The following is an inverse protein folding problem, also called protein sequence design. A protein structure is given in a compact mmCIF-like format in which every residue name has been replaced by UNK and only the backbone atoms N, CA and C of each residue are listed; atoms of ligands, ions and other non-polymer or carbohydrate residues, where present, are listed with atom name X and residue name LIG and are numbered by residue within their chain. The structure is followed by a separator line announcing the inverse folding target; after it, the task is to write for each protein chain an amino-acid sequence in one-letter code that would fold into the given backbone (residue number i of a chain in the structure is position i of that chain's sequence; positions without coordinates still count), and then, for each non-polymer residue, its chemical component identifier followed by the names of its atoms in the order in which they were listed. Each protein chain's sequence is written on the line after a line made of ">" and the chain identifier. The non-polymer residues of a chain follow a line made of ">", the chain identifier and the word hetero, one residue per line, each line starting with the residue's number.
data_IF_993154669690
#
_entry.id   IF_993154669690
#
_cell.length_a   1.000
_cell.length_b   1.000
_cell.length_c   1.000
_cell.angle_alpha   90.00
_cell.angle_beta   90.00
_cell.angle_gamma   90.00
#
_symmetry.space_group_name_H-M   'P 1'
#
loop_
_entity.id
_entity.type
_entity.pdbx_description
1 polymer ?
#
# COMPACT_ATOMS: atom_id res chain seq x y z
N UNK A 1 1.11 -36.85 -54.45
CA UNK A 1 0.60 -35.85 -54.12
C UNK A 1 1.74 -34.83 -54.34
N UNK A 2 1.23 -33.92 -55.52
CA UNK A 2 2.16 -32.49 -55.67
C UNK A 2 1.88 -31.79 -54.90
N UNK A 3 3.37 -31.27 -54.28
CA UNK A 3 2.84 -30.19 -53.22
C UNK A 3 2.44 -28.69 -54.14
N UNK A 4 1.30 -28.33 -55.28
CA UNK A 4 1.30 -27.17 -55.29
C UNK A 4 1.56 -26.16 -54.31
N UNK A 5 2.80 -25.16 -54.74
CA UNK A 5 3.04 -24.38 -53.99
C UNK A 5 2.01 -22.78 -54.35
N UNK A 6 0.98 -22.27 -53.75
CA UNK A 6 0.33 -21.30 -53.79
C UNK A 6 1.30 -20.13 -53.40
N UNK A 7 0.90 -18.74 -54.38
CA UNK A 7 1.44 -17.33 -53.95
C UNK A 7 0.07 -16.90 -54.06
N UNK A 8 0.10 -15.63 -52.71
CA UNK A 8 -0.93 -15.22 -52.92
C UNK A 8 -0.62 -13.65 -52.37
N UNK A 9 -0.80 -12.95 -52.58
CA UNK A 9 -0.81 -11.41 -52.04
C UNK A 9 -2.53 -10.90 -50.89
N UNK A 10 -2.25 -10.63 -49.80
CA UNK A 10 -3.13 -9.97 -49.09
C UNK A 10 -3.00 -8.41 -48.62
N UNK A 11 -3.70 -7.56 -48.95
CA UNK A 11 -4.23 -6.52 -49.06
C UNK A 11 -4.84 -6.07 -47.73
N UNK A 12 -4.19 -5.73 -46.46
CA UNK A 12 -4.71 -4.76 -45.45
C UNK A 12 -5.22 -3.55 -45.65
N UNK A 13 -6.15 -2.76 -45.70
CA UNK A 13 -6.64 -1.40 -46.30
C UNK A 13 -6.72 -0.89 -44.84
N UNK A 14 -7.03 -1.22 -43.92
CA UNK A 14 -7.67 -0.46 -42.34
C UNK A 14 -7.40 -1.27 -41.43
N UNK A 15 -6.89 -1.37 -40.41
CA UNK A 15 -6.89 -1.70 -38.86
C UNK A 15 -7.63 -1.11 -38.00
N UNK A 16 -9.02 -1.46 -37.63
CA UNK A 16 -9.94 -0.96 -36.27
C UNK A 16 -9.77 -1.76 -35.68
N UNK A 17 -10.14 -1.59 -34.33
CA UNK A 17 -10.09 -2.28 -32.82
C UNK A 17 -11.70 -1.55 -32.94
N UNK A 18 -12.27 -3.11 -32.65
CA UNK A 18 -13.82 -3.27 -32.26
C UNK A 18 -13.69 -3.47 -31.22
N UNK A 19 -15.12 -3.37 -30.77
CA UNK A 19 -15.31 -4.17 -29.33
C UNK A 19 -15.17 -3.62 -28.20
N UNK A 20 -14.21 -2.12 -27.90
CA UNK A 20 -14.31 -1.66 -26.71
C UNK A 20 -14.74 -2.35 -25.22
N UNK A 21 -13.86 -2.54 -24.51
CA UNK A 21 -14.60 -2.96 -22.76
C UNK A 21 -14.96 -1.63 -22.60
N UNK A 22 -16.31 -1.25 -22.62
CA UNK A 22 -17.11 -0.09 -21.96
C UNK A 22 -17.37 -0.32 -21.16
N UNK A 23 -17.30 -1.35 -19.90
CA UNK A 23 -17.56 -1.73 -18.74
C UNK A 23 -17.10 -0.32 -17.82
N UNK A 24 -17.83 0.61 -17.28
CA UNK A 24 -17.24 1.40 -16.08
C UNK A 24 -16.46 0.87 -14.72
N UNK A 25 -15.47 1.45 -14.54
CA UNK A 25 -15.30 1.45 -12.85
C UNK A 25 -16.00 2.35 -11.94
N UNK A 26 -15.86 2.19 -11.03
CA UNK A 26 -16.10 2.97 -9.81
C UNK A 26 -14.72 2.67 -8.94
N UNK A 27 -14.82 4.23 -8.22
CA UNK A 27 -13.85 4.86 -7.16
C UNK A 27 -14.61 4.93 -5.98
N UNK A 28 -13.63 4.95 -4.72
CA UNK A 28 -14.26 5.30 -3.28
C UNK A 28 -12.98 6.13 -2.76
N UNK A 29 -12.86 6.87 -1.81
CA UNK A 29 -12.25 6.95 -0.93
C UNK A 29 -12.61 7.38 0.09
N UNK A 30 -12.15 7.32 1.71
CA UNK A 30 -12.72 7.79 2.52
C UNK A 30 -11.28 8.00 3.68
N UNK A 31 -11.84 9.41 4.57
CA UNK A 31 -10.46 9.63 4.84
C UNK A 31 -11.50 9.90 6.72
N UNK A 32 -10.70 9.69 7.53
CA UNK A 32 -11.39 9.61 9.45
C UNK A 32 -10.22 9.93 10.04
N UNK A 33 -10.27 11.38 10.72
CA UNK A 33 -9.13 11.86 11.89
C UNK A 33 -10.06 12.06 13.08
N UNK A 34 -9.18 11.28 13.88
CA UNK A 34 -9.83 11.13 15.54
C UNK A 34 -9.08 12.09 16.20
N UNK A 35 -9.41 13.17 17.11
CA UNK A 35 -8.13 13.99 17.70
C UNK A 35 -8.92 13.27 19.63
N UNK A 36 -8.00 12.74 19.72
CA UNK A 36 -8.35 12.06 21.83
C UNK A 36 -7.62 12.87 22.33
N UNK A 37 -8.09 13.68 22.65
CA UNK A 37 -7.62 15.32 23.44
C UNK A 37 -6.24 15.31 23.56
N UNK A 38 -5.67 15.69 24.45
CA UNK A 38 -3.88 15.53 24.66
C UNK A 38 -3.46 14.36 24.44
N UNK A 39 -4.25 12.74 24.38
CA UNK A 39 -3.62 11.71 24.53
C UNK A 39 -2.27 11.90 22.90
N UNK A 40 -3.47 12.53 21.87
CA UNK A 40 -2.92 11.84 20.63
C UNK A 40 -4.12 12.13 19.37
N UNK A 41 -3.72 11.56 18.43
CA UNK A 41 -4.34 11.30 17.44
C UNK A 41 -4.55 10.50 16.26
N UNK A 42 -5.62 10.11 15.51
CA UNK A 42 -5.23 8.48 14.76
C UNK A 42 -6.13 9.19 13.20
N UNK A 43 -5.68 8.79 12.70
CA UNK A 43 -5.76 8.96 10.99
C UNK A 43 -5.86 7.62 10.61
N UNK A 44 -7.08 7.28 9.82
CA UNK A 44 -7.52 6.35 9.01
C UNK A 44 -7.72 6.97 7.87
N UNK A 45 -7.12 6.05 6.34
CA UNK A 45 -7.48 6.53 5.13
C UNK A 45 -8.16 5.44 4.27
N UNK A 46 -8.47 5.31 3.46
CA UNK A 46 -9.27 4.33 2.36
C UNK A 46 -9.18 4.96 0.72
N UNK A 47 -8.49 4.05 0.01
CA UNK A 47 -9.06 4.12 -1.45
C UNK A 47 -9.12 2.98 -2.25
N UNK A 48 -10.60 2.86 -3.02
CA UNK A 48 -10.50 1.96 -4.05
C UNK A 48 -10.60 2.42 -5.43
N UNK A 49 -10.31 1.88 -6.03
CA UNK A 49 -10.44 2.03 -7.48
C UNK A 49 -10.63 0.76 -8.29
N UNK A 50 -11.47 0.60 -9.10
CA UNK A 50 -11.97 -0.75 -9.99
C UNK A 50 -11.56 -0.51 -11.71
N UNK A 51 -10.90 -1.07 -11.77
CA UNK A 51 -10.81 -1.68 -13.26
C UNK A 51 -12.16 -0.92 -13.96
N UNK A 52 -11.46 -0.04 -15.12
CA UNK A 52 -12.51 0.59 -15.94
C UNK A 52 -12.66 1.92 -15.60
N UNK A 53 -12.42 2.37 -14.19
CA UNK A 53 -12.39 3.86 -13.45
C UNK A 53 -11.59 4.94 -14.41
N UNK A 54 -11.89 6.10 -14.72
CA UNK A 54 -11.47 7.03 -15.04
C UNK A 54 -12.31 8.54 -14.68
N UNK A 55 -11.02 9.35 -14.19
CA UNK A 55 -11.55 10.81 -14.31
C UNK A 55 -12.53 10.99 -15.39
N UNK A 56 -13.39 12.71 -15.29
CA UNK A 56 -13.74 12.69 -16.55
C UNK A 56 -12.97 13.49 -17.74
N UNK A 57 -11.72 13.89 -16.96
CA UNK A 57 -10.62 14.45 -18.17
C UNK A 57 -10.10 13.16 -18.98
N UNK A 58 -10.08 12.26 -18.31
CA UNK A 58 -9.54 11.22 -19.07
C UNK A 58 -10.03 10.13 -19.90
N UNK A 59 -9.42 10.11 -21.60
CA UNK A 59 -9.58 9.04 -22.22
C UNK A 59 -9.67 7.92 -22.27
N UNK A 60 -10.16 6.77 -22.45
CA UNK A 60 -10.49 5.69 -22.52
C UNK A 60 -9.50 4.49 -22.27
N UNK A 61 -8.53 4.99 -22.93
CA UNK A 61 -7.13 5.00 -23.22
C UNK A 61 -6.08 4.76 -21.82
N UNK A 62 -6.54 5.57 -21.00
CA UNK A 62 -6.25 5.88 -19.26
C UNK A 62 -7.20 5.82 -18.37
N UNK A 63 -8.12 5.13 -18.48
CA UNK A 63 -8.22 4.29 -17.53
C UNK A 63 -8.01 3.54 -16.82
N UNK A 64 -8.25 2.91 -15.75
CA UNK A 64 -7.60 2.09 -14.58
C UNK A 64 -7.86 0.91 -15.43
N UNK A 65 -6.95 0.04 -16.14
CA UNK A 65 -6.89 -1.84 -16.23
C UNK A 65 -6.96 -2.60 -15.23
N UNK A 66 -6.47 -2.23 -13.93
CA UNK A 66 -6.36 -2.72 -12.65
C UNK A 66 -7.54 -2.46 -11.31
N UNK A 67 -8.09 -3.62 -10.66
CA UNK A 67 -8.26 -3.43 -9.51
C UNK A 67 -7.10 -2.33 -8.76
N UNK A 68 -7.29 -1.56 -7.87
CA UNK A 68 -6.64 -0.42 -6.48
C UNK A 68 -7.02 -0.43 -5.39
N UNK A 69 -6.63 -0.90 -4.83
CA UNK A 69 -7.01 -0.49 -3.09
C UNK A 69 -5.96 -0.41 -2.41
N UNK A 70 -6.10 0.85 -2.05
CA UNK A 70 -5.21 1.20 -0.93
C UNK A 70 -6.03 1.56 0.40
N UNK A 71 -4.77 1.39 1.84
CA UNK A 71 -5.68 2.14 3.31
C UNK A 71 -4.31 2.04 3.92
N UNK A 72 -4.22 3.12 4.91
CA UNK A 72 -3.48 3.76 5.55
C UNK A 72 -4.33 4.19 6.91
N UNK A 73 -3.14 3.71 8.21
CA UNK A 73 -3.39 4.12 9.39
C UNK A 73 -2.22 4.67 9.68
N UNK A 74 -2.13 6.27 10.54
CA UNK A 74 -1.39 7.03 11.26
C UNK A 74 -2.01 7.39 12.69
N UNK A 75 -1.05 7.07 13.62
CA UNK A 75 -1.32 7.05 14.89
C UNK A 75 -0.42 8.04 15.98
N UNK A 76 -0.30 8.96 16.35
CA UNK A 76 0.12 9.82 17.27
C UNK A 76 -0.51 9.43 18.82
N UNK A 77 0.72 8.91 19.43
CA UNK A 77 -0.07 8.79 21.16
C UNK A 77 1.51 9.45 22.06
N UNK A 78 0.99 10.40 22.93
CA UNK A 78 1.34 10.55 23.94
C UNK A 78 1.25 9.86 25.03
N UNK A 79 2.00 8.77 25.10
CA UNK A 79 2.74 7.59 26.22
C UNK A 79 2.74 8.32 27.62
N UNK A 80 3.47 9.19 27.93
CA UNK A 80 3.93 10.23 29.19
C UNK A 80 2.62 10.56 29.71
N UNK A 81 1.57 10.83 29.16
CA UNK A 81 -0.03 11.20 29.99
C UNK A 81 -0.66 10.05 30.96
N UNK A 82 0.00 8.41 30.84
CA UNK A 82 -0.08 7.01 31.37
C UNK A 82 0.67 7.36 32.36
N UNK A 83 1.59 8.10 32.40
CA UNK A 83 2.45 7.90 34.05
C UNK A 83 2.13 9.28 34.85
N UNK A 84 1.90 9.13 36.37
CA UNK A 84 1.87 9.83 37.10
C UNK A 84 2.35 11.68 36.74
N UNK A 85 1.59 12.41 36.92
CA UNK A 85 2.20 13.88 36.28
C UNK A 85 3.55 14.17 37.32
N UNK A 86 3.76 13.75 38.62
CA UNK A 86 5.13 13.95 38.77
C UNK A 86 6.60 13.29 38.54
N UNK A 87 6.25 12.28 37.91
CA UNK A 87 7.22 12.05 36.98
C UNK A 87 7.51 12.40 35.37
N UNK A 88 6.57 13.32 35.20
CA UNK A 88 7.38 14.57 34.30
C UNK A 88 7.63 13.62 33.27
N UNK A 89 7.49 12.69 32.65
CA UNK A 89 8.22 11.81 31.56
C UNK A 89 7.37 12.37 29.99
N UNK A 90 7.52 12.36 28.98
CA UNK A 90 7.08 12.83 27.58
C UNK A 90 7.72 11.54 26.83
N UNK A 91 6.85 10.91 26.05
CA UNK A 91 6.88 9.46 25.50
C UNK A 91 6.12 9.97 24.27
N UNK A 92 6.31 10.61 22.77
CA UNK A 92 5.76 10.18 22.36
C UNK A 92 5.76 9.67 20.69
N UNK A 93 4.90 8.38 20.95
CA UNK A 93 4.87 7.38 19.59
C UNK A 93 4.63 8.08 18.56
N UNK A 94 5.24 7.53 17.45
CA UNK A 94 4.08 7.65 16.27
C UNK A 94 4.17 6.27 15.22
N UNK A 95 3.11 5.88 14.80
CA UNK A 95 3.13 4.81 14.53
C UNK A 95 2.50 4.86 12.98
N UNK A 96 2.71 4.17 11.92
CA UNK A 96 2.09 4.29 10.55
C UNK A 96 2.50 3.03 10.35
N UNK A 97 0.59 2.56 9.56
CA UNK A 97 0.68 1.33 8.62
C UNK A 97 -0.16 1.94 7.58
N UNK A 98 0.64 1.50 6.35
CA UNK A 98 0.08 1.44 4.57
C UNK A 98 0.32 0.28 3.80
N UNK A 99 -0.77 -0.03 3.23
CA UNK A 99 -0.92 -1.16 2.34
C UNK A 99 -1.50 -0.29 0.82
N UNK A 100 -0.97 -0.63 -0.04
CA UNK A 100 -1.05 -0.48 -1.28
C UNK A 100 -1.16 -2.09 -2.42
N UNK A 101 -2.63 -1.72 -2.51
CA UNK A 101 -2.82 -3.25 -3.78
C UNK A 101 -3.34 -3.19 -4.96
N UNK A 102 -2.35 -3.52 -5.92
CA UNK A 102 -3.11 -3.52 -7.41
C UNK A 102 -3.17 -4.91 -8.05
N UNK A 103 -4.54 -5.31 -8.18
CA UNK A 103 -4.73 -6.58 -8.33
C UNK A 103 -5.01 -6.65 -10.21
N UNK A 104 -4.40 -7.39 -10.57
CA UNK A 104 -4.85 -7.42 -12.20
C UNK A 104 -6.48 -7.89 -12.58
N UNK A 105 -6.72 -7.19 -13.31
CA UNK A 105 -8.30 -7.82 -13.95
C UNK A 105 -7.90 -9.37 -14.50
N UNK A 106 -7.33 -9.36 -15.48
CA UNK A 106 -6.44 -10.47 -16.17
C UNK A 106 -5.51 -11.28 -15.45
N UNK A 107 -5.89 -12.77 -15.85
CA UNK A 107 -4.79 -13.72 -15.48
C UNK A 107 -3.23 -13.10 -16.13
N UNK A 108 -2.15 -13.15 -15.56
CA UNK A 108 -0.69 -12.47 -15.79
C UNK A 108 -0.05 -13.47 -17.11
N UNK A 109 -0.57 -14.97 -16.57
CA UNK A 109 0.06 -16.05 -17.70
C UNK A 109 -0.62 -15.87 -18.86
N UNK A 110 -2.05 -15.76 -18.92
CA UNK A 110 -3.12 -16.09 -20.12
C UNK A 110 -4.13 -14.86 -20.05
N UNK A 111 -4.29 -13.42 -20.83
CA UNK A 111 -4.21 -12.31 -20.86
C UNK A 111 -5.84 -12.72 -21.07
N UNK A 112 -6.18 -13.50 -21.82
CA UNK A 112 -7.53 -13.56 -22.35
C UNK A 112 -8.34 -14.45 -21.49
N UNK A 113 -8.31 -14.80 -20.39
CA UNK A 113 -8.64 -15.07 -19.17
C UNK A 113 -8.90 -13.84 -17.92
N UNK A 114 -10.05 -13.73 -17.74
CA UNK A 114 -10.16 -13.13 -16.40
C UNK A 114 -9.43 -13.95 -14.96
N UNK A 115 -9.01 -12.99 -14.31
CA UNK A 115 -8.46 -13.60 -12.82
C UNK A 115 -8.89 -14.52 -12.10
N UNK A 116 -10.83 -13.71 -11.71
CA UNK A 116 -11.91 -14.75 -11.66
C UNK A 116 -12.09 -16.08 -12.04
N UNK A 117 -12.04 -15.90 -13.01
CA UNK A 117 -12.37 -16.96 -13.63
C UNK A 117 -11.09 -18.37 -13.87
N UNK A 118 -9.52 -17.85 -13.91
CA UNK A 118 -8.69 -18.68 -13.77
C UNK A 118 -8.66 -19.20 -12.29
N UNK A 119 -8.98 -18.69 -10.86
CA UNK A 119 -9.32 -18.80 -9.95
C UNK A 119 -10.35 -19.94 -9.64
N UNK A 120 -11.22 -19.75 -10.18
CA UNK A 120 -12.32 -20.29 -10.37
C UNK A 120 -12.65 -21.83 -10.78
N UNK A 121 -11.79 -21.80 -11.75
CA UNK A 121 -11.08 -23.11 -12.85
C UNK A 121 -9.98 -23.91 -11.55
N UNK A 122 -9.63 -23.68 -10.91
CA UNK A 122 -8.61 -24.17 -9.78
C UNK A 122 -9.19 -24.46 -8.72
N UNK A 123 -9.21 -26.13 -8.37
CA UNK A 123 -9.12 -26.58 -7.25
C UNK A 123 -8.67 -26.33 -6.27
N UNK A 124 -7.50 -25.98 -6.15
CA UNK A 124 -6.28 -26.66 -5.13
C UNK A 124 -6.47 -24.92 -4.34
N UNK A 125 -6.19 -24.81 -3.30
CA UNK A 125 -5.58 -23.84 -2.59
C UNK A 125 -3.94 -23.39 -3.33
N UNK A 126 -3.22 -24.11 -2.87
CA UNK A 126 -2.19 -23.90 -3.29
C UNK A 126 -1.74 -23.24 -4.77
N UNK A 127 -2.48 -23.90 -5.56
CA UNK A 127 -2.41 -23.69 -6.79
C UNK A 127 -3.17 -21.92 -7.36
N UNK A 128 -4.04 -22.01 -6.16
CA UNK A 128 -4.85 -20.25 -6.44
C UNK A 128 -4.25 -19.05 -5.45
N UNK A 129 -3.14 -19.46 -4.94
CA UNK A 129 -2.20 -18.71 -3.50
C UNK A 129 -1.10 -18.29 -4.85
N UNK A 130 -0.58 -19.81 -5.57
CA UNK A 130 0.72 -19.30 -6.84
C UNK A 130 -0.26 -18.28 -7.87
N UNK A 131 -1.37 -18.24 -8.59
CA UNK A 131 -2.41 -17.79 -9.34
C UNK A 131 -2.34 -15.86 -9.05
N UNK A 132 -2.70 -16.06 -7.66
CA UNK A 132 -2.84 -14.53 -6.86
C UNK A 132 -2.09 -14.02 -7.05
N UNK A 133 -0.67 -14.47 -6.53
CA UNK A 133 0.94 -14.09 -6.57
C UNK A 133 1.84 -13.48 -7.42
N UNK A 134 1.08 -14.30 -8.64
CA UNK A 134 1.52 -12.96 -9.85
C UNK A 134 0.45 -12.36 -10.10
N UNK A 135 -0.77 -12.37 -10.32
CA UNK A 135 -1.30 -10.98 -10.36
C UNK A 135 -1.63 -9.75 -9.39
N UNK A 136 -0.91 -10.38 -8.32
CA UNK A 136 -1.02 -9.14 -7.17
C UNK A 136 0.15 -8.23 -6.93
N UNK A 137 0.12 -7.09 -7.42
CA UNK A 137 1.54 -6.05 -6.94
C UNK A 137 0.80 -5.51 -5.46
N UNK A 138 2.16 -5.64 -4.45
CA UNK A 138 1.47 -5.37 -2.77
C UNK A 138 2.87 -4.56 -2.12
N UNK A 139 2.41 -3.36 -1.97
CA UNK A 139 3.83 -2.93 -1.08
C UNK A 139 2.76 -2.39 0.37
N UNK A 140 3.30 -2.92 1.82
CA UNK A 140 2.68 -2.77 2.90
C UNK A 140 4.36 -1.97 3.96
N UNK A 141 3.85 -1.30 4.04
CA UNK A 141 4.91 -0.12 4.96
C UNK A 141 4.23 -0.12 6.90
N UNK A 142 5.17 -0.18 7.35
CA UNK A 142 4.96 -0.50 8.78
C UNK A 142 6.21 0.35 9.61
N UNK A 143 5.63 1.31 10.49
CA UNK A 143 6.72 2.24 10.71
C UNK A 143 6.21 2.66 12.38
N UNK A 144 7.24 2.52 13.13
CA UNK A 144 7.01 3.04 14.57
C UNK A 144 8.29 3.93 14.80
N UNK A 145 7.76 5.07 15.78
CA UNK A 145 8.93 5.54 15.86
C UNK A 145 8.57 6.75 17.59
N UNK A 146 9.91 6.89 18.23
CA UNK A 146 9.55 7.45 19.68
C UNK A 146 10.65 8.50 19.43
N UNK A 147 10.31 9.89 19.58
CA UNK A 147 11.00 11.15 18.75
C UNK A 147 11.24 11.63 20.02
N UNK A 148 12.14 11.92 20.48
CA UNK A 148 12.28 12.92 21.86
C UNK A 148 11.68 12.57 23.02
N UNK A 149 12.32 11.24 23.51
CA UNK A 149 11.20 10.69 25.00
C UNK A 149 12.78 11.34 25.58
N UNK A 150 11.81 12.24 26.73
CA UNK A 150 12.67 12.69 28.04
C UNK A 150 11.83 12.52 28.86
N UNK A 151 12.71 12.64 30.23
CA UNK A 151 12.19 13.13 31.42
C UNK A 151 12.36 14.26 31.84
N UNK A 152 11.08 14.92 32.33
CA UNK A 152 11.44 16.69 32.24
C UNK A 152 11.84 16.79 34.45
N UNK A 153 12.85 16.32 34.74
CA UNK A 153 13.00 16.26 35.61
C UNK A 153 14.70 17.27 35.72
N UNK A 154 14.25 18.34 36.61
CA UNK A 154 15.44 19.44 36.55
C UNK A 154 15.73 19.33 38.21
N UNK A 155 17.15 19.40 38.18
CA UNK A 155 17.62 20.08 39.93
C UNK A 155 17.06 21.15 40.28
N UNK A 156 17.14 21.77 41.42
CA UNK A 156 16.74 23.22 41.58
C UNK A 156 18.13 23.78 41.48
N UNK A 157 19.37 23.32 41.09
CA UNK A 157 20.45 24.61 40.29
C UNK A 157 20.36 23.87 39.28
N UNK A 158 20.44 24.40 37.72
CA UNK A 158 20.49 23.82 36.81
C UNK A 158 21.96 23.40 36.26
N UNK A 159 22.09 21.62 35.83
CA UNK A 159 23.73 21.24 36.18
C UNK A 159 22.98 20.75 34.00
N UNK A 160 24.59 20.57 33.84
CA UNK A 160 24.46 20.01 31.88
C UNK A 160 24.26 18.68 32.25
N UNK A 161 23.86 18.01 33.59
CA UNK A 161 23.51 16.24 33.31
C UNK A 161 22.60 15.99 34.13
N UNK A 162 21.31 17.07 34.23
CA UNK A 162 20.18 16.91 34.72
C UNK A 162 19.35 15.76 33.37
N UNK A 163 18.58 15.08 33.36
CA UNK A 163 17.94 14.54 32.76
C UNK A 163 17.19 14.83 31.87
N UNK A 164 16.60 16.34 32.34
CA UNK A 164 16.03 16.89 30.85
C UNK A 164 16.60 17.55 29.69
N UNK A 165 17.68 17.37 29.97
CA UNK A 165 18.92 17.82 28.98
C UNK A 165 18.94 16.95 28.09
N UNK A 166 18.39 15.85 28.40
CA UNK A 166 18.68 14.17 27.43
C UNK A 166 17.27 13.91 27.04
N UNK A 167 17.66 13.63 25.60
CA UNK A 167 16.28 13.14 24.82
C UNK A 167 17.00 11.44 24.23
N UNK A 168 15.88 10.85 23.77
CA UNK A 168 16.33 9.80 23.30
C UNK A 168 14.98 9.16 21.42
N UNK A 169 15.75 9.25 20.72
CA UNK A 169 15.01 8.84 19.59
C UNK A 169 15.19 7.47 19.20
N UNK A 170 14.31 6.53 18.95
CA UNK A 170 14.15 5.73 18.13
C UNK A 170 13.10 5.45 17.00
N UNK A 171 13.57 4.98 16.01
CA UNK A 171 13.03 4.43 14.63
C UNK A 171 12.85 3.11 14.22
N UNK A 172 11.26 2.76 13.97
CA UNK A 172 11.84 1.27 13.01
C UNK A 172 11.22 1.54 11.74
N UNK A 173 11.48 1.47 10.30
CA UNK A 173 10.46 0.82 9.18
C UNK A 173 10.88 0.17 8.78
N UNK A 174 9.47 -1.14 8.19
CA UNK A 174 10.05 -1.72 7.47
C UNK A 174 8.93 -1.96 6.20
N UNK A 175 9.29 -1.89 5.49
CA UNK A 175 9.04 -2.08 3.61
C UNK A 175 8.59 -3.65 3.13
N UNK A 176 7.63 -3.75 2.80
CA UNK A 176 7.47 -5.61 2.55
C UNK A 176 6.84 -4.87 0.91
N UNK A 177 7.35 -5.51 -0.30
CA UNK A 177 6.84 -5.54 -1.20
C UNK A 177 7.01 -6.66 -2.08
N UNK A 178 6.23 -7.02 -2.80
CA UNK A 178 5.30 -8.00 -3.43
C UNK A 178 4.94 -7.94 -4.70
N UNK A 179 5.23 -8.25 -5.67
CA UNK A 179 5.49 -7.90 -7.37
C UNK A 179 5.01 -9.39 -8.00
N UNK A 180 4.42 -9.73 -9.83
CA UNK A 180 4.54 -10.91 -10.38
C UNK A 180 6.05 -11.44 -10.36
N UNK A 181 7.41 -10.58 -10.80
CA UNK A 181 8.50 -11.06 -10.48
C UNK A 181 9.14 -11.52 -9.22
N UNK A 182 8.85 -10.53 -8.09
CA UNK A 182 9.67 -10.97 -6.83
C UNK A 182 8.44 -11.38 -6.02
N UNK A 183 8.24 -12.42 -5.40
CA UNK A 183 7.71 -13.21 -4.95
C UNK A 183 7.54 -12.21 -3.18
N UNK A 184 8.48 -11.89 -2.46
CA UNK A 184 8.54 -10.72 -1.58
C UNK A 184 9.91 -10.31 -1.65
N UNK A 185 9.96 -8.81 -1.46
CA UNK A 185 11.56 -8.56 -0.51
C UNK A 185 11.18 -7.52 0.39
N UNK A 186 11.65 -8.08 1.47
CA UNK A 186 11.73 -6.59 2.43
C UNK A 186 12.81 -6.19 3.04
N UNK A 187 12.99 -4.92 3.36
CA UNK A 187 13.84 -3.96 3.62
C UNK A 187 13.62 -3.32 5.30
N UNK A 188 14.37 -3.51 5.89
CA UNK A 188 13.82 -2.83 7.17
C UNK A 188 15.17 -1.72 7.83
N UNK A 189 14.59 -0.95 8.18
CA UNK A 189 15.48 0.34 8.70
C UNK A 189 15.64 0.47 10.21
N UNK A 190 16.36 0.78 10.65
CA UNK A 190 16.84 1.32 11.76
C UNK A 190 17.37 2.12 12.08
N UNK A 191 16.79 3.57 13.36
CA UNK A 191 17.93 4.54 13.21
C UNK A 191 17.37 5.00 14.83
N UNK A 192 18.71 5.42 15.15
CA UNK A 192 18.66 5.68 16.91
C UNK A 192 19.33 7.14 17.06
N UNK A 193 19.21 8.03 17.80
CA UNK A 193 19.50 9.30 18.44
C UNK A 193 19.56 9.57 19.91
#
# INVERSE_FOLDING_TARGET
>A
RQNVVKSGEVWINELRLSEFNEEGGWAANANLNVAVSDLGTVNVGGRIETAGFGALDQSLAERRIDDFTQYNVATTIEWGKFFPEKAKVSIPMYYAYSKDQTKAKYNTLDQDIKLSDALDAVDTKAEKDSIKSMAVDQTVIKSISFNNVRADIRSKTPMPYDPANFSIGYSFSQTKTQNPETEYETTKDYRGN
#
